data_IF_698720223510
#
_entry.id   IF_698720223510
#
_cell.length_a   1.000
_cell.length_b   1.000
_cell.length_c   1.000
_cell.angle_alpha   90.00
_cell.angle_beta   90.00
_cell.angle_gamma   90.00
#
_symmetry.space_group_name_H-M   'P 1'
#
loop_
_entity.id
_entity.type
_entity.pdbx_description
1 polymer ?
#
# COMPACT_ATOMS: atom_id res chain seq x y z
N UNK A 1 -6.35 -11.86 7.52
CA UNK A 1 -6.14 -13.13 7.38
C UNK A 1 -6.07 -13.75 8.97
N UNK A 2 -6.41 -15.16 9.21
CA UNK A 2 -6.19 -16.46 10.05
C UNK A 2 -4.82 -16.39 10.80
N UNK A 3 -4.38 -16.11 12.28
CA UNK A 3 -3.27 -16.27 12.38
C UNK A 3 -2.17 -15.05 12.05
N UNK A 4 -2.67 -13.87 11.94
CA UNK A 4 -1.58 -12.81 11.72
C UNK A 4 -1.79 -12.05 12.67
N UNK A 5 -0.18 -11.41 13.01
CA UNK A 5 -0.25 -10.82 14.19
C UNK A 5 0.07 -9.19 13.67
N UNK A 6 -0.28 -8.22 14.13
CA UNK A 6 -0.18 -6.83 13.87
C UNK A 6 0.66 -6.24 14.93
N UNK A 7 1.73 -5.46 14.98
CA UNK A 7 2.53 -5.28 15.66
C UNK A 7 1.99 -3.40 16.66
N UNK A 8 2.23 -2.83 17.95
CA UNK A 8 1.33 -2.22 18.49
C UNK A 8 1.74 -0.57 17.77
N UNK A 9 0.76 0.01 17.41
CA UNK A 9 0.98 1.27 17.01
C UNK A 9 1.28 1.54 15.06
N UNK A 10 1.51 -0.21 14.73
CA UNK A 10 1.56 0.02 13.40
C UNK A 10 0.00 0.55 13.01
N UNK A 11 -0.27 1.10 11.75
CA UNK A 11 -1.23 1.31 10.87
C UNK A 11 -1.59 0.45 10.02
N UNK A 12 -2.72 0.26 9.53
CA UNK A 12 -2.99 -0.72 8.56
C UNK A 12 -4.03 0.10 7.98
N UNK A 13 -3.82 0.75 6.35
CA UNK A 13 -5.06 1.49 5.52
C UNK A 13 -6.35 0.59 5.13
N UNK A 14 -6.58 1.45 4.88
CA UNK A 14 -8.48 1.13 4.33
C UNK A 14 -8.18 -0.06 3.19
N UNK A 15 -9.33 -0.89 3.42
CA UNK A 15 -8.96 -2.10 2.55
C UNK A 15 -7.59 -2.88 2.31
N UNK A 16 -6.47 -2.84 3.45
CA UNK A 16 -5.02 -3.53 3.16
C UNK A 16 -5.91 -4.93 3.45
N UNK A 17 -4.79 -5.35 2.46
CA UNK A 17 -5.59 -7.53 3.00
C UNK A 17 -3.95 -7.82 3.62
N UNK A 18 -4.08 -8.34 4.87
CA UNK A 18 -2.88 -9.02 5.35
C UNK A 18 -3.47 -10.37 5.19
N UNK A 19 -1.95 -11.36 4.72
CA UNK A 19 -1.98 -12.76 4.55
C UNK A 19 -2.57 -13.28 5.77
N UNK A 20 -2.51 -14.86 5.94
CA UNK A 20 -2.45 -15.59 7.37
C UNK A 20 -1.31 -15.90 7.98
N UNK A 21 -0.79 -15.84 8.88
CA UNK A 21 0.73 -15.70 9.40
C UNK A 21 1.65 -14.67 9.13
N UNK A 22 0.76 -13.87 9.00
CA UNK A 22 2.19 -12.31 8.51
C UNK A 22 1.93 -11.83 9.99
N UNK A 23 2.92 -11.40 10.48
CA UNK A 23 3.63 -10.92 11.60
C UNK A 23 3.66 -8.82 10.90
N UNK A 24 2.83 -8.40 10.98
CA UNK A 24 2.87 -6.80 10.74
C UNK A 24 3.48 -6.13 11.55
N UNK A 25 4.90 -5.34 11.59
CA UNK A 25 5.37 -5.00 11.87
C UNK A 25 6.09 -3.51 11.47
N UNK A 26 5.53 -3.22 10.07
CA UNK A 26 5.57 -2.00 9.71
C UNK A 26 4.19 -1.55 9.01
N UNK A 27 3.38 -0.14 8.53
CA UNK A 27 2.77 -0.14 8.32
C UNK A 27 2.30 -0.17 6.99
N UNK A 28 1.20 -0.83 6.64
CA UNK A 28 0.63 -1.00 5.79
C UNK A 28 -0.23 -0.01 5.03
N UNK A 29 -0.14 0.63 3.39
CA UNK A 29 -1.00 1.21 2.84
C UNK A 29 -2.02 1.14 2.57
N UNK A 30 -3.16 2.00 2.54
CA UNK A 30 -4.21 1.28 1.96
C UNK A 30 -4.29 0.56 0.46
N UNK A 31 -5.40 0.10 0.41
CA UNK A 31 -5.49 -0.83 -0.80
C UNK A 31 -4.24 -2.25 -0.84
N UNK A 32 -3.10 -1.30 0.16
CA UNK A 32 -2.09 -3.09 0.04
C UNK A 32 -2.46 -4.31 0.28
N UNK A 33 -1.42 -5.14 -0.27
CA UNK A 33 -1.43 -6.51 0.25
C UNK A 33 -0.32 -6.87 0.79
N UNK A 34 -0.44 -7.51 1.94
CA UNK A 34 0.96 -8.21 2.45
C UNK A 34 0.73 -9.61 3.11
N UNK A 35 1.61 -10.65 2.25
CA UNK A 35 1.45 -11.69 2.73
C UNK A 35 2.77 -12.52 3.13
N UNK A 36 3.23 -13.30 3.53
CA UNK A 36 4.08 -14.09 3.89
C UNK A 36 4.74 -14.11 5.58
N UNK A 37 5.90 -14.83 6.34
CA UNK A 37 6.34 -14.00 6.90
C UNK A 37 6.91 -12.82 7.95
N UNK A 38 7.43 -12.08 6.46
CA UNK A 38 8.36 -11.07 6.72
C UNK A 38 7.80 -9.50 6.58
N UNK A 39 6.00 -9.64 6.33
CA UNK A 39 5.40 -8.27 6.18
C UNK A 39 5.91 -7.49 4.81
N UNK A 40 5.78 -8.34 3.82
CA UNK A 40 6.53 -8.00 2.51
C UNK A 40 5.15 -7.14 1.92
N UNK A 41 5.17 -5.99 1.23
CA UNK A 41 4.01 -5.26 0.15
C UNK A 41 4.28 -6.45 -1.05
N UNK A 42 3.22 -7.16 -1.21
CA UNK A 42 2.74 -7.67 -2.64
C UNK A 42 1.86 -7.55 -3.44
N UNK A 43 1.91 -6.25 -3.48
CA UNK A 43 1.09 -5.68 -4.55
C UNK A 43 0.21 -4.42 -3.96
N UNK A 44 -1.19 -4.24 -4.60
CA UNK A 44 -2.79 -3.77 -4.24
C UNK A 44 -3.25 -4.97 -4.00
N UNK A 45 -4.74 -5.06 -3.26
CA UNK A 45 -6.09 -5.51 -3.12
C UNK A 45 -6.66 -5.40 -4.18
N UNK A 46 -6.50 -5.68 -5.62
CA UNK A 46 -7.55 -5.43 -6.96
C UNK A 46 -8.96 -6.55 -7.12
N UNK A 47 -8.75 -7.79 -5.79
CA UNK A 47 -9.66 -8.58 -5.90
C UNK A 47 -10.86 -8.06 -4.65
N UNK A 48 -10.78 -6.83 -4.27
CA UNK A 48 -11.26 -6.70 -2.74
C UNK A 48 -11.83 -5.80 -3.72
N UNK A 49 -11.08 -4.45 -4.51
CA UNK A 49 -11.71 -3.16 -5.01
C UNK A 49 -12.77 -3.51 -6.19
N UNK A 50 -12.24 -4.86 -6.53
CA UNK A 50 -13.35 -5.15 -7.65
C UNK A 50 -14.27 -5.55 -6.90
N UNK A 51 -14.94 -5.81 -5.89
CA UNK A 51 -15.32 -6.37 -4.60
C UNK A 51 -16.51 -5.30 -4.64
N UNK A 52 -15.90 -4.04 -4.27
CA UNK A 52 -16.84 -3.03 -3.66
C UNK A 52 -17.09 -2.04 -5.31
N UNK A 53 -16.98 -3.17 -6.44
CA UNK A 53 -17.06 -2.29 -7.69
C UNK A 53 -16.60 -0.97 -8.38
N UNK A 54 -15.19 -0.67 -7.86
CA UNK A 54 -14.23 0.58 -7.82
C UNK A 54 -13.88 0.28 -9.87
N UNK A 55 -13.91 1.31 -10.39
CA UNK A 55 -13.79 1.44 -11.81
C UNK A 55 -12.45 0.57 -12.16
N UNK A 56 -12.48 0.34 -13.00
CA UNK A 56 -11.17 -0.69 -13.84
C UNK A 56 -9.95 0.33 -14.16
N UNK A 57 -10.50 1.74 -14.53
CA UNK A 57 -9.43 2.95 -14.64
C UNK A 57 -9.23 3.01 -13.38
N UNK A 58 -9.61 3.23 -12.46
CA UNK A 58 -8.61 3.69 -11.11
C UNK A 58 -7.83 2.57 -10.63
N UNK A 59 -8.19 1.50 -11.05
CA UNK A 59 -7.50 0.19 -10.63
C UNK A 59 -5.74 0.32 -11.54
N UNK A 60 -6.32 0.36 -12.43
CA UNK A 60 -5.21 0.44 -13.37
C UNK A 60 -4.05 1.67 -13.02
N UNK A 61 -4.35 2.52 -12.62
CA UNK A 61 -4.21 3.92 -12.51
C UNK A 61 -3.54 3.41 -10.98
N UNK A 62 -3.83 3.17 -10.12
CA UNK A 62 -3.35 2.95 -8.59
C UNK A 62 -2.19 1.98 -8.81
N UNK A 63 -2.54 0.78 -9.88
CA UNK A 63 -1.35 0.03 -10.51
C UNK A 63 -0.33 0.69 -10.22
N UNK A 64 -0.49 1.43 -11.73
CA UNK A 64 0.96 2.10 -12.29
C UNK A 64 1.49 2.61 -11.23
N UNK A 65 0.89 3.70 -10.12
CA UNK A 65 1.07 4.45 -9.47
C UNK A 65 1.44 3.81 -8.20
N UNK A 66 1.40 2.62 -7.94
CA UNK A 66 2.50 1.43 -7.18
C UNK A 66 3.09 1.33 -7.54
N UNK A 67 3.54 1.18 -8.88
CA UNK A 67 5.03 0.44 -8.97
C UNK A 67 6.19 2.02 -9.21
N UNK A 68 5.76 3.24 -9.55
CA UNK A 68 6.21 4.26 -9.30
C UNK A 68 6.68 4.99 -7.61
N UNK A 69 5.43 4.66 -6.69
CA UNK A 69 5.57 4.90 -5.87
C UNK A 69 6.92 4.29 -4.81
N UNK A 70 6.90 2.95 -5.16
CA UNK A 70 8.11 1.79 -4.53
C UNK A 70 9.12 1.95 -5.76
N UNK A 71 9.64 2.19 -6.65
CA UNK A 71 10.31 2.12 -7.89
C UNK A 71 11.85 2.46 -6.86
N UNK A 72 12.18 3.42 -6.27
CA UNK A 72 13.50 3.62 -5.14
C UNK A 72 13.18 3.21 -3.68
N UNK A 73 14.13 2.93 -3.16
CA UNK A 73 13.91 3.31 -1.67
C UNK A 73 14.04 4.50 -1.36
N UNK A 74 14.56 5.38 -1.78
CA UNK A 74 13.56 6.73 -1.23
C UNK A 74 12.19 7.19 -1.60
N UNK A 75 11.13 7.29 -0.53
CA UNK A 75 9.56 6.99 -0.91
C UNK A 75 9.45 8.39 -1.08
N UNK A 76 9.99 9.62 -0.25
CA UNK A 76 9.37 11.17 -0.58
C UNK A 76 9.83 11.51 -1.79
N UNK A 77 11.25 10.61 -2.17
CA UNK A 77 11.56 11.26 -3.69
C UNK A 77 10.64 10.86 -4.75
N UNK A 78 10.37 9.48 -4.27
CA UNK A 78 9.04 8.62 -5.55
C UNK A 78 7.93 9.70 -5.61
N UNK A 79 7.04 10.16 -4.32
CA UNK A 79 6.10 10.80 -4.31
C UNK A 79 6.13 11.95 -5.24
N UNK A 80 7.42 12.81 -4.82
CA UNK A 80 7.22 14.17 -5.28
C UNK A 80 7.60 14.14 -7.12
N UNK A 81 8.10 12.88 -7.66
CA UNK A 81 7.68 12.62 -8.71
C UNK A 81 6.68 12.36 -9.42
N UNK A 82 5.61 11.88 -8.45
CA UNK A 82 4.85 11.40 -9.20
C UNK A 82 3.76 12.59 -10.41
N UNK A 83 3.45 11.53 -11.58
CA UNK A 83 2.64 12.60 -12.37
C UNK A 83 1.57 12.95 -12.01
N UNK A 84 1.30 13.90 -11.88
CA UNK A 84 0.09 15.28 -11.13
C UNK A 84 -1.59 14.07 -11.75
N UNK A 85 -1.65 14.12 -12.68
CA UNK A 85 -2.36 13.15 -13.10
C UNK A 85 -3.25 12.42 -12.02
N UNK A 86 -2.13 11.31 -11.76
CA UNK A 86 -2.67 10.63 -10.95
C UNK A 86 -3.12 10.83 -9.38
N UNK A 87 -2.69 11.61 -9.03
CA UNK A 87 -3.03 12.54 -7.80
C UNK A 87 -4.55 12.84 -7.89
N UNK A 88 -5.11 12.90 -9.01
CA UNK A 88 -6.45 13.04 -8.94
C UNK A 88 -7.55 11.59 -8.57
N UNK A 89 -7.15 10.77 -8.95
CA UNK A 89 -7.55 9.07 -8.16
C UNK A 89 -7.88 9.40 -7.11
N UNK A 90 -8.94 8.83 -6.35
CA UNK A 90 -9.12 9.24 -4.77
C UNK A 90 -8.37 7.79 -4.12
N UNK A 91 -7.82 6.84 -5.09
CA UNK A 91 -7.35 5.91 -4.44
C UNK A 91 -5.60 6.06 -3.76
N UNK A 92 -5.20 6.48 -4.93
CA UNK A 92 -4.09 6.97 -5.08
C UNK A 92 -3.58 8.24 -4.02
N UNK A 93 -4.53 9.22 -3.94
CA UNK A 93 -4.77 10.41 -2.51
C UNK A 93 -4.73 9.47 -1.59
N UNK A 94 -5.49 8.61 -0.94
CA UNK A 94 -5.49 7.76 -0.13
C UNK A 94 -4.34 7.63 0.51
N UNK A 95 -3.65 6.55 -0.52
CA UNK A 95 -2.02 6.09 -0.64
C UNK A 95 -1.35 7.42 -0.02
N UNK A 96 -1.20 8.48 -0.72
CA UNK A 96 -0.15 9.32 -0.62
C UNK A 96 -0.21 10.08 0.41
N UNK A 97 -1.72 10.42 1.33
CA UNK A 97 -2.55 11.09 2.16
C UNK A 97 -1.77 9.84 3.92
N UNK A 98 -2.14 8.91 3.51
CA UNK A 98 -1.89 7.81 4.63
C UNK A 98 0.03 7.39 4.66
N UNK A 99 1.04 7.62 3.78
CA UNK A 99 2.14 7.44 3.65
C UNK A 99 2.90 9.13 4.36
N UNK A 100 2.09 10.22 4.54
CA UNK A 100 2.54 11.31 4.42
C UNK A 100 1.98 11.79 5.98
N UNK A 101 0.64 11.29 6.59
CA UNK A 101 -0.01 11.14 7.65
C UNK A 101 1.41 11.15 9.11
N UNK A 102 1.74 10.15 8.74
CA UNK A 102 2.55 9.82 10.04
C UNK A 102 4.39 8.86 9.69
N UNK A 103 5.17 9.58 9.29
CA UNK A 103 6.19 9.14 9.30
C UNK A 103 7.16 8.72 10.37
N UNK A 104 6.60 8.23 11.80
CA UNK A 104 7.22 7.82 12.88
C UNK A 104 7.53 6.07 12.49
N UNK A 105 6.60 5.53 11.52
CA UNK A 105 7.22 3.77 11.67
C UNK A 105 7.32 3.84 10.13
N UNK A 106 8.63 2.62 10.01
CA UNK A 106 8.19 2.27 8.81
C UNK A 106 7.56 1.75 7.94
N UNK A 107 7.14 2.22 6.37
CA UNK A 107 6.12 1.68 5.77
C UNK A 107 6.81 0.19 5.21
N UNK A 108 5.65 -0.70 5.26
CA UNK A 108 5.88 -2.01 4.89
C UNK A 108 6.02 -1.57 3.12
N UNK A 109 6.96 -2.43 2.35
CA UNK A 109 7.29 -2.64 0.93
C UNK A 109 7.64 -3.32 0.14
N UNK A 110 7.55 -3.05 -1.01
CA UNK A 110 8.17 -4.37 -1.65
C UNK A 110 9.55 -4.36 -1.69
N UNK A 111 9.56 -6.32 -1.81
CA UNK A 111 11.45 -6.40 -2.03
C UNK A 111 11.89 -6.26 -3.05
N UNK A 112 13.10 -5.06 -2.74
CA UNK A 112 13.60 -4.69 -4.14
C UNK A 112 14.73 -5.52 -4.76
N UNK A 113 15.14 -6.65 -3.59
CA UNK A 113 16.54 -6.83 -3.88
C UNK A 113 16.35 -7.84 -5.55
#
# INVERSE_FOLDING_TARGET
GGNCGVHQFTRIGKMAMIGGMTGVSRDVIPYGLSTGNRNILNGINVVGLRRIKVSNKEIIDLSETYKDIFKTENLTENLEKLDSKYKENPLVKEVIDFINKDKKRPICTPNLN
#
